data_IF_881389235396
#
_entry.id   IF_881389235396
#
_cell.length_a   1.000
_cell.length_b   1.000
_cell.length_c   1.000
_cell.angle_alpha   90.00
_cell.angle_beta   90.00
_cell.angle_gamma   90.00
#
_symmetry.space_group_name_H-M   'P 1'
#
loop_
_entity.id
_entity.type
_entity.pdbx_description
1 polymer ?
#
# COMPACT_ATOMS: atom_id res chain seq x y z
N UNK A 1 26.45 -17.85 13.96
CA UNK A 1 27.03 -16.37 14.06
C UNK A 1 26.25 -15.74 12.87
N UNK A 2 27.00 -16.41 11.46
CA UNK A 2 26.36 -15.76 10.09
C UNK A 2 25.04 -15.94 10.01
N UNK A 3 24.25 -16.80 9.85
CA UNK A 3 22.77 -16.74 10.32
C UNK A 3 22.31 -15.68 10.92
N UNK A 4 22.47 -15.47 12.09
CA UNK A 4 21.54 -14.75 12.71
C UNK A 4 22.29 -13.04 12.44
N UNK A 5 23.29 -12.92 11.84
CA UNK A 5 23.86 -11.81 10.89
C UNK A 5 22.81 -11.16 9.91
N UNK A 6 22.72 -12.53 9.28
CA UNK A 6 21.92 -12.23 8.03
C UNK A 6 20.58 -11.79 8.52
N UNK A 7 19.62 -12.59 9.40
CA UNK A 7 18.22 -12.09 9.92
C UNK A 7 18.57 -10.61 10.58
N UNK A 8 19.30 -10.37 11.73
CA UNK A 8 19.40 -8.96 12.14
C UNK A 8 19.39 -7.89 11.32
N UNK A 9 20.18 -8.26 9.73
CA UNK A 9 20.77 -7.13 8.69
C UNK A 9 19.84 -7.44 7.30
N UNK A 10 19.60 -8.41 7.39
CA UNK A 10 18.77 -8.44 5.80
C UNK A 10 17.71 -8.71 5.61
N UNK A 11 17.21 -9.78 6.52
CA UNK A 11 15.29 -10.37 6.49
C UNK A 11 14.89 -9.18 7.04
N UNK A 12 13.22 -9.15 6.82
CA UNK A 12 12.16 -8.08 6.77
C UNK A 12 11.19 -8.79 6.40
N UNK A 13 9.87 -9.04 7.31
CA UNK A 13 8.85 -9.37 6.86
C UNK A 13 7.63 -8.72 7.31
N UNK A 14 6.57 -9.17 6.44
CA UNK A 14 5.38 -8.09 7.07
C UNK A 14 4.11 -9.16 6.57
N UNK A 15 2.70 -9.64 7.31
CA UNK A 15 1.80 -9.99 7.42
C UNK A 15 0.86 -9.52 7.71
N UNK A 16 -0.62 -9.92 7.09
CA UNK A 16 -1.46 -9.28 7.57
C UNK A 16 -2.05 -10.04 9.06
N UNK A 17 -1.72 -11.34 8.97
CA UNK A 17 -2.03 -12.14 10.44
C UNK A 17 -1.10 -11.78 11.29
N UNK A 18 -1.23 -11.50 12.96
CA UNK A 18 -0.65 -11.43 13.73
C UNK A 18 -0.30 -12.58 13.94
N UNK A 19 -0.99 -13.76 14.21
CA UNK A 19 -0.50 -14.83 14.12
C UNK A 19 0.78 -15.36 13.43
N UNK A 20 0.68 -15.47 11.83
CA UNK A 20 1.67 -15.71 11.06
C UNK A 20 2.91 -14.88 11.63
N UNK A 21 2.83 -13.41 12.05
CA UNK A 21 4.15 -12.49 12.69
C UNK A 21 4.52 -13.36 14.00
N UNK A 22 3.95 -13.50 14.76
CA UNK A 22 4.42 -14.20 16.08
C UNK A 22 5.15 -15.78 15.50
N UNK A 23 4.64 -16.30 14.68
CA UNK A 23 5.04 -17.60 14.06
C UNK A 23 6.67 -17.68 12.97
N UNK A 24 6.39 -16.28 12.95
CA UNK A 24 7.43 -15.77 11.66
C UNK A 24 9.24 -15.62 12.77
N UNK A 25 8.56 -14.72 14.03
CA UNK A 25 9.70 -14.03 14.79
C UNK A 25 10.11 -15.98 15.37
N UNK A 26 9.11 -16.68 16.26
CA UNK A 26 9.66 -17.97 16.54
C UNK A 26 10.47 -18.58 15.90
N UNK A 27 10.25 -18.82 14.47
CA UNK A 27 10.82 -19.63 13.70
C UNK A 27 12.34 -18.74 13.21
N UNK A 28 12.54 -18.03 13.18
CA UNK A 28 13.99 -17.38 12.71
C UNK A 28 14.63 -17.20 13.91
N UNK A 29 13.79 -16.99 15.36
CA UNK A 29 14.71 -17.12 16.81
C UNK A 29 15.08 -18.73 16.43
N UNK A 30 14.58 -19.82 16.14
CA UNK A 30 15.41 -20.92 16.54
C UNK A 30 16.01 -21.38 15.29
N UNK A 31 16.52 -20.93 14.08
CA UNK A 31 17.06 -21.10 13.32
C UNK A 31 18.45 -20.13 13.39
N UNK A 32 18.26 -18.99 14.13
CA UNK A 32 19.39 -18.01 14.59
C UNK A 32 19.80 -18.08 16.32
N UNK A 33 19.19 -19.22 16.23
CA UNK A 33 19.88 -20.00 17.82
C UNK A 33 20.89 -20.33 18.32
N UNK A 34 21.33 -19.27 19.50
CA UNK A 34 23.11 -19.26 20.20
C UNK A 34 22.90 -19.72 20.88
N UNK A 35 23.34 -20.05 22.25
CA UNK A 35 23.55 -20.63 23.81
C UNK A 35 24.14 -19.89 24.06
N UNK A 36 24.73 -18.60 23.66
CA UNK A 36 25.90 -17.66 24.67
C UNK A 36 25.07 -16.44 24.01
N UNK A 37 23.92 -15.86 23.03
CA UNK A 37 23.43 -14.55 23.03
C UNK A 37 22.05 -15.11 22.85
N UNK A 38 21.30 -13.43 23.37
CA UNK A 38 19.63 -13.67 23.96
C UNK A 38 19.64 -13.35 22.66
N UNK A 39 17.87 -13.74 22.52
CA UNK A 39 17.10 -13.54 21.33
C UNK A 39 17.39 -11.73 20.92
N UNK A 40 17.25 -11.83 19.64
CA UNK A 40 17.11 -10.69 18.80
C UNK A 40 15.64 -9.81 18.53
N UNK A 41 16.11 -8.50 19.28
CA UNK A 41 14.71 -7.50 19.25
C UNK A 41 14.53 -7.71 16.98
N UNK A 42 13.03 -8.00 17.56
CA UNK A 42 12.62 -7.74 15.70
C UNK A 42 11.39 -7.55 15.38
N UNK A 43 10.75 -6.60 16.06
CA UNK A 43 9.70 -5.50 15.85
C UNK A 43 10.23 -4.70 14.85
N UNK A 44 10.84 -4.23 14.90
CA UNK A 44 11.28 -2.81 13.60
C UNK A 44 11.45 -3.59 12.12
N UNK A 45 11.38 -5.18 12.15
CA UNK A 45 11.66 -5.59 10.98
C UNK A 45 10.18 -6.39 10.54
N UNK A 46 10.14 -7.45 11.49
CA UNK A 46 8.52 -7.92 11.75
C UNK A 46 7.65 -7.24 11.78
N UNK A 47 6.84 -6.85 10.71
CA UNK A 47 5.79 -6.11 11.05
C UNK A 47 4.06 -6.71 10.86
N UNK A 48 3.15 -6.60 11.78
CA UNK A 48 1.54 -7.04 11.37
C UNK A 48 1.35 -5.63 10.17
N UNK A 49 0.13 -5.96 8.89
CA UNK A 49 0.15 -5.01 8.26
C UNK A 49 -0.06 -5.84 6.92
N UNK A 50 -1.03 -4.87 5.98
CA UNK A 50 -1.50 -5.59 4.36
C UNK A 50 -0.44 -4.78 3.66
N UNK A 51 0.63 -5.77 3.50
CA UNK A 51 1.49 -5.10 2.84
C UNK A 51 1.15 -4.83 1.51
N UNK A 52 -0.08 -4.81 1.10
CA UNK A 52 -0.45 -4.10 -0.59
C UNK A 52 -1.05 -3.06 -0.69
N UNK A 53 -1.53 -2.29 0.80
CA UNK A 53 -2.60 -1.03 0.87
C UNK A 53 -1.44 -0.25 1.28
N UNK A 54 -1.55 1.25 1.49
CA UNK A 54 -0.57 1.67 1.79
C UNK A 54 0.29 3.25 0.65
N UNK A 55 0.10 4.31 1.16
CA UNK A 55 0.83 5.50 1.00
C UNK A 55 2.31 5.88 0.77
N UNK A 56 2.33 6.12 -0.21
CA UNK A 56 4.18 6.59 -0.34
C UNK A 56 4.27 8.09 -0.24
N UNK A 57 5.62 8.12 -0.25
CA UNK A 57 6.37 9.92 0.36
C UNK A 57 5.96 10.73 -0.36
N UNK A 58 5.55 10.48 -1.81
CA UNK A 58 5.12 11.53 -3.16
C UNK A 58 3.73 11.27 -3.76
N UNK A 59 3.66 10.80 -2.62
CA UNK A 59 1.95 10.52 -2.94
C UNK A 59 0.67 11.21 -2.09
N UNK A 60 1.07 11.09 -0.78
CA UNK A 60 0.07 11.25 0.27
C UNK A 60 0.03 12.91 0.66
N UNK A 61 0.87 13.82 0.17
CA UNK A 61 -0.11 14.96 0.11
C UNK A 61 -0.73 15.87 -0.69
N UNK A 62 -1.01 14.56 -2.12
CA UNK A 62 -1.97 14.52 -3.27
C UNK A 62 -3.15 14.28 -3.09
N UNK A 63 -4.44 15.10 -3.08
CA UNK A 63 -5.51 14.38 -3.09
C UNK A 63 -6.32 13.10 -4.17
N UNK A 64 -6.03 11.90 -3.84
CA UNK A 64 -6.32 10.41 -4.91
C UNK A 64 -7.45 10.88 -5.54
N UNK A 65 -7.76 11.96 -5.97
CA UNK A 65 -8.72 12.18 -6.92
C UNK A 65 -9.56 10.48 -7.90
N UNK A 66 -9.03 10.11 -8.33
CA UNK A 66 -9.21 8.97 -8.89
C UNK A 66 -9.51 7.48 -7.96
N UNK A 67 -9.74 7.50 -6.68
CA UNK A 67 -10.48 6.91 -5.34
C UNK A 67 -11.86 6.73 -5.64
N UNK A 68 -12.51 7.95 -6.37
CA UNK A 68 -13.42 8.24 -6.08
C UNK A 68 -14.48 7.98 -7.69
N UNK A 69 -13.07 7.47 -8.67
CA UNK A 69 -14.11 7.45 -9.57
C UNK A 69 -14.28 5.66 -10.65
N UNK A 70 -15.74 5.88 -10.70
CA UNK A 70 -16.22 4.54 -11.19
C UNK A 70 -16.38 3.58 -9.99
N UNK A 71 -16.19 4.54 -8.78
CA UNK A 71 -16.76 3.47 -7.92
C UNK A 71 -17.99 3.01 -7.52
N UNK A 72 -17.40 1.82 -6.82
CA UNK A 72 -18.95 0.78 -6.85
C UNK A 72 -18.96 0.46 -5.33
N UNK A 73 -20.50 1.44 -4.89
CA UNK A 73 -20.40 0.83 -3.49
C UNK A 73 -21.03 -0.90 -2.64
N UNK A 74 -20.90 -1.73 -3.63
CA UNK A 74 -21.02 -3.20 -2.92
C UNK A 74 -22.25 -3.61 -3.63
N UNK A 75 -22.97 -2.92 -4.04
CA UNK A 75 -24.79 -3.16 -3.92
C UNK A 75 -25.09 -3.20 -5.60
N UNK A 76 -24.72 -3.78 -6.31
CA UNK A 76 -24.94 -3.65 -7.89
C UNK A 76 -25.21 -4.93 -8.18
N UNK A 77 -25.22 -6.03 -6.99
CA UNK A 77 -25.97 -7.55 -7.16
C UNK A 77 -26.93 -8.08 -6.09
N UNK A 78 -28.09 -8.72 -6.05
CA UNK A 78 -28.61 -8.17 -5.53
C UNK A 78 -29.12 -10.29 -5.25
N UNK A 79 -28.85 -10.72 -5.85
CA UNK A 79 -29.45 -12.39 -6.14
C UNK A 79 -28.94 -13.35 -4.45
N UNK A 80 -28.80 -12.44 -3.59
CA UNK A 80 -28.86 -12.84 -2.34
C UNK A 80 -29.86 -12.64 -1.51
N UNK A 81 -31.17 -11.82 -2.05
CA UNK A 81 -32.20 -11.32 -1.14
C UNK A 81 -31.70 -10.41 0.21
N UNK A 82 -30.60 -9.55 -0.60
CA UNK A 82 -30.71 -7.96 -0.01
C UNK A 82 -32.12 -7.33 -0.15
N UNK A 83 -32.29 -6.89 1.15
CA UNK A 83 -33.15 -6.20 0.96
C UNK A 83 -33.22 -4.43 0.73
N UNK A 84 -31.84 -3.93 0.88
CA UNK A 84 -31.50 -2.48 0.49
C UNK A 84 -31.50 -2.26 -0.91
N UNK A 85 -31.88 -0.86 -1.47
CA UNK A 85 -31.98 -0.42 -2.64
C UNK A 85 -30.55 -0.85 -3.63
N UNK A 86 -30.94 -1.66 -4.91
CA UNK A 86 -30.43 -1.61 -5.69
C UNK A 86 -29.58 -0.44 -6.23
N UNK A 87 -28.03 -0.70 -6.28
CA UNK A 87 -27.67 0.72 -7.07
C UNK A 87 -27.28 2.02 -5.78
N UNK A 88 -28.36 1.92 -4.68
CA UNK A 88 -28.30 3.64 -3.79
C UNK A 88 -26.99 4.00 -3.72
N UNK A 89 -25.74 3.16 -2.83
CA UNK A 89 -24.54 3.23 -2.23
C UNK A 89 -23.69 3.88 -3.51
N UNK A 90 -24.18 3.27 -4.58
CA UNK A 90 -23.13 3.37 -6.05
C UNK A 90 -23.87 5.14 -6.27
N UNK A 91 -25.00 4.94 -6.24
CA UNK A 91 -25.90 6.36 -6.86
C UNK A 91 -25.38 7.47 -5.66
N UNK A 92 -25.35 7.50 -4.44
CA UNK A 92 -24.93 7.90 -3.67
C UNK A 92 -23.23 8.36 -3.62
N UNK A 93 -22.44 7.53 -3.85
CA UNK A 93 -20.64 7.75 -4.36
C UNK A 93 -21.17 8.97 -5.69
N UNK A 94 -21.83 8.74 -6.78
CA UNK A 94 -21.49 9.18 -7.93
C UNK A 94 -22.41 10.67 -7.75
N UNK A 95 -23.33 11.10 -6.84
CA UNK A 95 -24.08 12.35 -6.23
C UNK A 95 -23.12 13.05 -5.38
N UNK A 96 -21.95 12.41 -4.71
CA UNK A 96 -21.07 13.01 -3.80
C UNK A 96 -20.25 13.79 -4.95
N UNK A 97 -19.12 12.39 -5.63
CA UNK A 97 -18.56 12.92 -6.46
C UNK A 97 -19.08 14.31 -7.54
N UNK A 98 -20.31 14.20 -7.76
CA UNK A 98 -20.94 15.34 -8.86
C UNK A 98 -20.94 16.45 -8.05
N UNK A 99 -21.56 16.59 -6.93
CA UNK A 99 -22.29 17.65 -6.45
C UNK A 99 -21.53 18.44 -5.38
N UNK A 100 -20.21 17.69 -5.10
CA UNK A 100 -19.17 18.48 -3.56
C UNK A 100 -17.97 18.30 -4.17
N UNK A 101 -17.64 16.92 -4.45
CA UNK A 101 -16.40 16.68 -4.69
C UNK A 101 -15.26 17.53 -6.20
N UNK A 102 -16.63 17.63 -6.92
CA UNK A 102 -15.97 18.33 -8.46
C UNK A 102 -16.24 19.63 -8.52
N UNK A 103 -17.14 20.42 -7.55
CA UNK A 103 -16.84 21.95 -7.32
C UNK A 103 -15.93 21.86 -6.41
N UNK A 104 -15.52 21.80 -5.56
CA UNK A 104 -14.80 21.75 -4.88
C UNK A 104 -13.33 21.67 -5.45
N UNK A 105 -13.13 20.95 -5.95
CA UNK A 105 -11.75 20.33 -7.37
C UNK A 105 -11.73 21.40 -7.91
N UNK A 106 -12.73 21.66 -8.92
CA UNK A 106 -12.31 23.74 -9.52
C UNK A 106 -11.94 24.27 -8.79
N UNK A 107 -12.74 25.16 -7.27
CA UNK A 107 -11.91 26.22 -6.46
C UNK A 107 -10.78 25.84 -6.17
N UNK A 108 -9.77 24.47 -5.95
CA UNK A 108 -8.69 24.15 -5.80
C UNK A 108 -7.72 24.27 -6.87
N UNK A 109 -8.46 24.28 -8.11
CA UNK A 109 -7.77 23.79 -9.76
C UNK A 109 -7.55 25.44 -10.09
N UNK A 110 -8.32 26.90 -9.51
CA UNK A 110 -8.77 28.08 -9.65
C UNK A 110 -7.68 28.72 -8.83
N UNK A 111 -7.14 28.43 -7.76
CA UNK A 111 -7.19 29.07 -6.61
C UNK A 111 -5.53 28.31 -6.40
N UNK A 112 -4.25 28.78 -7.10
CA UNK A 112 -3.12 28.51 -6.41
C UNK A 112 -2.86 29.48 -5.28
N UNK A 113 -2.45 27.87 -4.69
CA UNK A 113 -1.47 27.46 -3.96
C UNK A 113 -1.72 26.23 -2.67
N UNK A 114 -1.42 24.74 -2.81
CA UNK A 114 -1.74 23.92 -2.34
C UNK A 114 -0.38 23.14 -2.00
N UNK A 115 0.91 23.75 -2.80
CA UNK A 115 1.88 22.88 -2.51
C UNK A 115 2.59 23.92 -1.47
N UNK A 116 1.96 23.30 0.02
CA UNK A 116 2.82 23.28 1.12
C UNK A 116 4.16 22.66 1.11
N UNK A 117 5.56 23.22 0.44
CA UNK A 117 6.40 22.54 0.40
C UNK A 117 6.77 21.60 1.74
N UNK A 118 5.99 22.47 3.20
CA UNK A 118 6.31 21.92 4.39
C UNK A 118 6.05 20.33 4.42
N UNK A 119 5.51 19.83 3.77
CA UNK A 119 4.52 18.42 4.29
C UNK A 119 5.87 17.55 3.42
N UNK A 120 6.54 17.88 2.60
CA UNK A 120 7.67 16.83 2.05
C UNK A 120 8.87 17.25 2.74
N UNK A 121 8.88 18.25 3.25
CA UNK A 121 10.30 18.52 4.14
C UNK A 121 9.87 17.82 5.52
N UNK A 122 8.76 17.71 5.92
CA UNK A 122 8.25 16.68 7.29
C UNK A 122 8.09 15.48 6.99
N UNK A 123 8.07 14.96 5.78
CA UNK A 123 8.24 13.42 5.47
C UNK A 123 9.77 13.29 5.16
N UNK A 124 10.86 14.24 4.90
CA UNK A 124 12.24 13.49 4.69
C UNK A 124 12.75 13.61 6.24
N UNK A 125 12.24 14.56 7.01
CA UNK A 125 12.91 15.11 8.44
C UNK A 125 12.54 13.79 9.12
N UNK A 126 11.38 13.36 9.05
CA UNK A 126 10.46 12.12 10.11
C UNK A 126 11.42 10.85 9.80
N UNK A 127 11.48 11.04 7.95
CA UNK A 127 12.39 9.76 7.60
C UNK A 127 13.83 9.94 8.24
N UNK A 128 14.28 11.04 8.19
CA UNK A 128 15.75 11.13 8.59
C UNK A 128 15.88 10.98 10.46
N UNK A 129 15.51 11.20 11.11
CA UNK A 129 14.93 11.40 12.61
C UNK A 129 14.78 9.29 12.24
N UNK A 130 14.18 8.69 11.84
CA UNK A 130 13.77 7.52 11.80
C UNK A 130 14.83 6.79 11.55
N UNK A 131 15.48 7.04 10.82
CA UNK A 131 17.16 6.28 10.58
C UNK A 131 17.81 6.45 11.63
N UNK A 132 18.24 7.86 12.34
CA UNK A 132 18.93 7.92 13.02
C UNK A 132 18.65 6.74 14.26
N UNK A 133 17.19 6.75 14.92
CA UNK A 133 17.01 5.78 15.66
C UNK A 133 17.51 4.38 15.47
N UNK A 134 17.10 4.19 14.45
CA UNK A 134 17.62 2.55 13.92
C UNK A 134 18.91 2.24 13.81
N UNK A 135 19.72 3.39 13.00
CA UNK A 135 21.40 3.07 13.42
C UNK A 135 21.66 3.32 14.72
N UNK A 136 21.30 3.98 16.04
CA UNK A 136 21.57 3.99 17.06
C UNK A 136 21.04 2.90 17.78
N UNK A 137 19.97 2.05 17.57
CA UNK A 137 19.33 0.54 17.91
C UNK A 137 20.04 -0.36 17.44
N UNK A 138 20.63 0.01 16.16
CA UNK A 138 21.30 -1.10 15.22
C UNK A 138 23.23 -1.20 16.20
N UNK A 139 23.65 -0.05 16.96
CA UNK A 139 24.84 -0.07 17.42
C UNK A 139 25.10 -0.56 19.08
N UNK A 140 23.93 -0.62 19.57
CA UNK A 140 23.79 -1.05 20.88
C UNK A 140 24.37 -2.66 20.54
N UNK A 141 24.86 -3.08 21.55
CA UNK A 141 25.02 -4.52 21.83
C UNK A 141 23.98 -5.44 21.54
N UNK A 142 24.37 -7.02 21.59
CA UNK A 142 23.22 -7.96 21.26
C UNK A 142 22.18 -8.11 21.89
N UNK A 143 23.51 -8.26 23.47
CA UNK A 143 22.22 -8.54 24.93
C UNK A 143 21.40 -7.39 25.42
N UNK A 144 21.29 -5.86 24.82
CA UNK A 144 20.76 -4.55 25.16
C UNK A 144 19.25 -4.69 24.72
N UNK A 145 18.55 -5.90 24.81
CA UNK A 145 17.75 -6.25 23.80
C UNK A 145 16.24 -5.45 24.39
N UNK A 146 16.33 -5.02 25.61
CA UNK A 146 14.78 -4.16 25.85
C UNK A 146 15.56 -2.46 25.80
N UNK A 147 16.54 -2.20 25.71
CA UNK A 147 16.82 -0.61 25.10
C UNK A 147 17.03 -0.91 23.50
N UNK A 148 16.90 -1.87 22.79
CA UNK A 148 16.33 -1.85 21.37
C UNK A 148 15.03 -1.45 21.77
N UNK A 149 14.07 -2.33 22.48
CA UNK A 149 12.82 -2.24 22.11
C UNK A 149 12.30 -0.65 22.57
N UNK A 150 12.75 -0.17 23.75
CA UNK A 150 12.32 1.33 24.44
C UNK A 150 12.56 2.46 23.09
N UNK A 151 14.34 2.26 22.45
CA UNK A 151 14.14 3.12 21.26
C UNK A 151 13.45 2.87 20.23
N UNK A 152 12.96 1.83 20.04
CA UNK A 152 11.80 1.71 18.86
C UNK A 152 10.61 2.38 19.11
N UNK A 153 9.84 2.15 20.44
CA UNK A 153 8.50 2.04 20.95
C UNK A 153 8.52 4.14 21.55
N UNK A 154 9.83 4.03 22.49
CA UNK A 154 9.48 5.48 22.95
C UNK A 154 9.82 6.42 22.09
N UNK A 155 10.66 6.34 21.10
CA UNK A 155 11.57 7.66 20.38
C UNK A 155 10.93 7.62 19.30
N UNK A 156 11.23 6.64 18.52
CA UNK A 156 10.11 6.36 17.42
C UNK A 156 9.15 6.30 17.02
N UNK A 157 8.47 5.28 17.71
CA UNK A 157 6.82 5.47 17.46
C UNK A 157 6.03 6.56 18.37
N UNK A 158 6.19 6.85 19.45
CA UNK A 158 5.80 8.24 20.10
C UNK A 158 6.51 9.36 19.79
N UNK A 159 7.12 9.88 18.23
CA UNK A 159 7.27 10.50 17.85
C UNK A 159 6.06 10.98 17.76
N UNK A 160 6.14 12.48 17.78
CA UNK A 160 4.76 13.38 17.25
C UNK A 160 5.17 13.79 15.79
N UNK A 161 6.05 13.67 15.08
CA UNK A 161 6.77 13.98 13.44
C UNK A 161 5.94 12.68 13.09
N UNK A 162 6.33 11.20 13.70
CA UNK A 162 5.95 10.00 13.42
C UNK A 162 4.33 9.90 13.46
N UNK A 163 3.30 10.17 14.01
CA UNK A 163 2.15 9.90 14.55
C UNK A 163 1.81 11.02 13.12
N UNK A 164 2.13 12.35 13.15
CA UNK A 164 1.39 13.11 12.09
C UNK A 164 1.24 12.47 10.80
N UNK A 165 2.55 11.97 10.74
CA UNK A 165 3.00 11.59 9.09
C UNK A 165 2.49 9.88 9.03
N UNK A 166 2.30 9.60 9.60
CA UNK A 166 1.29 8.24 9.66
C UNK A 166 -0.34 8.65 9.78
N UNK A 167 -0.66 9.51 9.84
CA UNK A 167 -2.39 9.85 9.85
C UNK A 167 -2.41 10.53 8.50
N UNK A 168 -1.39 11.52 8.02
CA UNK A 168 -1.67 11.78 7.00
C UNK A 168 -1.70 11.09 5.86
N UNK A 169 -0.36 9.84 5.60
CA UNK A 169 -0.72 8.39 4.79
C UNK A 169 -1.73 7.71 5.21
N UNK A 170 -2.61 7.52 6.21
CA UNK A 170 -3.30 6.70 6.90
C UNK A 170 -4.90 7.42 6.29
N UNK A 171 -4.69 8.87 5.84
CA UNK A 171 -5.63 9.18 5.45
C UNK A 171 -5.89 9.29 3.66
N UNK A 172 -4.84 9.59 3.39
CA UNK A 172 -4.74 9.04 1.96
C UNK A 172 -4.92 7.65 1.42
N UNK A 173 -4.77 6.67 2.27
CA UNK A 173 -5.34 5.56 1.96
C UNK A 173 -6.55 5.56 2.33
N UNK A 174 -7.28 5.94 3.29
CA UNK A 174 -8.79 5.54 3.60
C UNK A 174 -9.37 6.34 2.50
N UNK A 175 -9.00 7.39 1.72
CA UNK A 175 -9.88 8.39 0.00
C UNK A 175 -10.18 6.85 -0.45
N UNK A 176 -9.72 5.65 -0.45
CA UNK A 176 -10.08 4.33 -1.41
C UNK A 176 -11.12 3.43 -1.05
N UNK A 177 -11.07 3.89 0.72
CA UNK A 177 -12.00 2.43 0.53
C UNK A 177 -13.27 3.35 1.81
N UNK A 178 -13.15 4.74 1.70
CA UNK A 178 -14.35 5.44 2.62
C UNK A 178 -15.38 4.88 2.72
N UNK A 179 -16.75 5.13 3.30
CA UNK A 179 -17.84 4.01 3.97
C UNK A 179 -18.34 4.80 2.69
N UNK A 180 -19.45 4.18 2.30
CA UNK A 180 -20.45 5.10 1.06
C UNK A 180 -21.86 5.83 2.55
N UNK A 181 -21.76 5.20 3.59
CA UNK A 181 -22.83 6.23 4.49
C UNK A 181 -22.12 7.02 5.12
N UNK A 182 -20.92 7.59 5.07
CA UNK A 182 -20.34 8.79 6.06
C UNK A 182 -19.86 9.20 4.73
N UNK A 183 -20.30 9.87 3.53
CA UNK A 183 -19.95 10.82 2.40
C UNK A 183 -19.88 12.36 2.93
N UNK A 184 -20.48 12.58 4.16
CA UNK A 184 -21.03 13.94 4.50
C UNK A 184 -19.40 14.08 5.48
N UNK A 185 -18.79 13.54 6.01
CA UNK A 185 -17.79 13.74 6.40
C UNK A 185 -16.22 12.99 5.72
N UNK A 186 -16.71 12.90 4.13
CA UNK A 186 -15.34 12.04 3.19
C UNK A 186 -14.16 13.63 3.14
N UNK A 187 -13.28 13.56 3.08
CA UNK A 187 -11.96 14.69 2.90
C UNK A 187 -12.15 15.30 1.42
N UNK A 188 -12.26 16.31 1.69
CA UNK A 188 -12.40 17.06 0.47
C UNK A 188 -11.05 17.67 -0.24
N UNK A 189 -10.36 17.78 -1.43
CA UNK A 189 -9.18 18.55 -1.73
C UNK A 189 -8.81 19.61 -0.67
N UNK A 190 -9.69 21.06 -0.55
CA UNK A 190 -9.72 21.83 0.31
C UNK A 190 -8.98 21.31 1.89
N UNK A 191 -9.77 20.33 2.45
CA UNK A 191 -9.60 20.08 4.05
C UNK A 191 -9.02 18.93 3.68
N UNK A 192 -8.13 18.45 2.96
CA UNK A 192 -7.68 17.45 3.03
C UNK A 192 -6.04 17.13 4.02
N UNK A 193 -5.32 18.46 3.34
CA UNK A 193 -4.20 18.97 4.36
C UNK A 193 -4.42 18.85 5.96
N UNK A 194 -5.73 19.56 6.14
CA UNK A 194 -6.23 19.94 7.29
C UNK A 194 -7.77 19.71 7.61
N UNK A 195 -7.55 17.79 8.02
CA UNK A 195 -8.74 17.25 8.40
C UNK A 195 -9.60 17.50 9.25
N UNK A 196 -10.79 17.23 9.33
CA UNK A 196 -11.62 17.46 10.55
C UNK A 196 -11.70 16.71 11.57
N UNK A 197 -11.72 16.55 12.82
CA UNK A 197 -11.73 15.59 13.91
C UNK A 197 -12.34 14.13 13.58
N UNK A 198 -13.49 14.57 12.93
CA UNK A 198 -14.63 13.50 12.18
C UNK A 198 -14.20 12.49 11.31
N UNK A 199 -13.81 13.53 10.25
CA UNK A 199 -12.80 12.55 9.06
C UNK A 199 -11.29 11.85 10.00
N UNK A 200 -11.04 12.68 10.54
CA UNK A 200 -9.49 11.91 11.08
C UNK A 200 -10.06 10.21 11.79
N UNK A 201 -11.48 10.82 12.28
CA UNK A 201 -11.75 9.14 12.96
C UNK A 201 -12.31 8.30 12.40
N UNK A 202 -13.04 8.21 10.99
CA UNK A 202 -13.14 7.56 9.84
C UNK A 202 -12.27 7.24 9.59
N UNK A 203 -11.11 7.79 9.14
CA UNK A 203 -9.80 7.51 8.31
C UNK A 203 -8.96 6.30 9.33
N UNK A 204 -8.79 6.70 10.71
CA UNK A 204 -7.99 5.58 11.45
C UNK A 204 -9.18 4.28 11.88
N UNK A 205 -9.85 4.46 11.91
CA UNK A 205 -11.04 3.58 11.72
C UNK A 205 -10.81 2.48 10.65
N UNK A 206 -10.64 2.68 9.22
CA UNK A 206 -10.60 2.62 7.90
C UNK A 206 -9.16 1.88 7.99
N UNK A 207 -8.05 2.76 8.86
CA UNK A 207 -6.53 2.09 8.76
C UNK A 207 -6.53 0.96 9.47
N UNK A 208 -7.64 0.99 10.68
CA UNK A 208 -7.10 -0.31 11.54
C UNK A 208 -8.01 -1.70 11.02
N UNK A 209 -9.06 -1.50 10.26
CA UNK A 209 -9.77 -2.41 9.86
C UNK A 209 -9.02 -3.10 8.62
N UNK A 210 -8.36 -2.36 7.68
CA UNK A 210 -7.54 -2.48 6.57
C UNK A 210 -6.48 -2.61 7.01
N UNK A 211 -5.10 -2.32 8.19
CA UNK A 211 -4.28 -2.43 8.60
C UNK A 211 -2.91 -1.90 7.59
N UNK A 212 -3.00 -0.50 7.05
CA UNK A 212 -2.35 -0.34 5.86
C UNK A 212 -1.01 0.08 6.47
N UNK A 213 -0.48 -0.53 5.31
CA UNK A 213 1.41 -0.33 5.99
C UNK A 213 2.03 0.81 4.39
N UNK A 214 2.32 1.53 5.25
CA UNK A 214 3.39 2.62 4.59
C UNK A 214 4.74 1.80 4.74
N UNK A 215 5.10 0.94 3.18
CA UNK A 215 6.78 0.99 3.31
C UNK A 215 7.60 1.47 3.69
N UNK A 216 7.35 2.90 3.29
CA UNK A 216 8.96 3.93 3.51
C UNK A 216 9.04 4.41 5.03
N UNK A 217 7.60 4.54 5.35
CA UNK A 217 7.65 4.93 6.60
C UNK A 217 7.90 3.58 7.42
N UNK A 218 7.34 2.10 7.81
CA UNK A 218 7.58 1.20 8.21
C UNK A 218 8.83 0.91 8.18
N UNK A 219 9.71 0.76 7.27
CA UNK A 219 10.96 0.35 6.88
C UNK A 219 12.02 1.17 6.33
N UNK A 220 12.16 2.36 7.45
CA UNK A 220 13.24 3.27 7.17
C UNK A 220 14.00 2.89 6.26
N UNK A 221 15.12 2.61 7.39
CA UNK A 221 16.65 1.93 6.66
C UNK A 221 16.37 1.15 5.48
N UNK A 222 15.56 0.73 4.76
CA UNK A 222 15.25 -0.28 3.53
C UNK A 222 15.29 1.19 2.51
N UNK A 223 14.02 2.60 2.73
CA UNK A 223 14.08 3.26 1.51
C UNK A 223 14.64 4.74 1.83
N UNK A 224 15.89 4.30 3.04
CA UNK A 224 16.73 5.59 2.70
C UNK A 224 17.26 5.91 1.13
N UNK A 225 17.97 7.72 0.86
CA UNK A 225 18.59 7.70 -0.17
C UNK A 225 19.85 7.24 -0.32
N UNK A 226 20.03 6.67 -1.50
CA UNK A 226 21.50 5.94 -1.53
C UNK A 226 22.35 7.59 -2.09
N UNK A 227 23.43 7.31 -1.82
CA UNK A 227 24.42 8.49 -2.50
C UNK A 227 23.82 8.38 -4.12
N UNK A 228 24.12 9.57 -4.45
CA UNK A 228 23.66 9.71 -5.95
C UNK A 228 22.58 9.89 -6.23
N UNK A 229 21.26 9.43 -5.12
CA UNK A 229 20.12 10.34 -5.60
C UNK A 229 19.38 9.07 -5.95
N UNK A 230 19.32 7.80 -5.77
CA UNK A 230 18.35 7.15 -6.03
C UNK A 230 17.89 6.56 -4.73
N UNK A 231 16.41 6.35 -4.57
CA UNK A 231 15.71 5.09 -3.48
C UNK A 231 16.33 3.86 -3.40
N UNK A 232 16.41 3.83 -2.17
CA UNK A 232 16.88 2.38 -2.24
C UNK A 232 15.46 1.63 -1.93
N UNK A 233 15.70 0.37 -1.69
CA UNK A 233 14.74 -0.72 -1.73
C UNK A 233 15.20 -2.01 -0.89
N UNK A 234 14.19 -3.25 -1.37
CA UNK A 234 15.09 -4.53 -0.92
C UNK A 234 15.62 -5.11 -2.21
N UNK A 235 16.77 -5.57 -2.06
CA UNK A 235 17.41 -6.51 -3.37
C UNK A 235 16.87 -7.93 -3.49
N UNK A 236 15.55 -8.25 -2.74
CA UNK A 236 14.74 -9.23 -3.05
C UNK A 236 13.70 -9.15 -2.57
N UNK A 237 12.17 -10.11 -2.84
CA UNK A 237 11.14 -10.08 -2.17
C UNK A 237 10.55 -11.03 -2.67
N UNK A 238 10.50 -12.10 -1.51
CA UNK A 238 9.42 -13.36 -1.57
C UNK A 238 8.21 -12.99 -0.89
N UNK A 239 7.29 -13.15 -1.83
CA UNK A 239 6.01 -13.16 -1.47
C UNK A 239 5.42 -14.01 -2.04
N UNK A 240 4.12 -14.73 -0.86
CA UNK A 240 3.44 -15.34 -1.15
C UNK A 240 1.83 -14.86 -2.47
N UNK A 241 2.70 -15.51 -3.55
CA UNK A 241 1.50 -14.55 -5.09
C UNK A 241 0.44 -14.81 -4.76
N UNK A 242 -0.62 -13.64 -5.19
CA UNK A 242 -1.78 -14.01 -5.02
C UNK A 242 -2.37 -15.26 -6.10
N UNK A 243 -2.52 -16.52 -5.93
CA UNK A 243 -3.19 -17.92 -6.69
C UNK A 243 -4.48 -17.29 -7.22
N UNK A 244 -5.41 -16.25 -6.51
CA UNK A 244 -7.23 -16.19 -6.64
C UNK A 244 -7.04 -14.97 -6.81
N UNK A 245 -7.96 -14.52 -7.80
CA UNK A 245 -8.34 -12.89 -8.17
C UNK A 245 -9.41 -12.76 -6.15
N UNK A 246 -9.12 -11.59 -5.79
CA UNK A 246 -10.06 -10.99 -4.97
C UNK A 246 -11.33 -10.97 -5.26
N UNK A 247 -11.90 -11.43 -4.52
CA UNK A 247 -13.69 -11.73 -4.73
C UNK A 247 -14.15 -11.88 -3.23
N UNK A 248 -15.49 -10.83 -3.34
CA UNK A 248 -16.34 -11.61 -2.24
C UNK A 248 -16.44 -13.10 -2.10
N UNK A 249 -16.38 -13.78 -0.82
CA UNK A 249 -16.79 -15.09 -0.98
C UNK A 249 -17.45 -14.98 0.38
N UNK A 250 -18.94 -15.51 0.01
CA UNK A 250 -20.14 -15.65 1.24
C UNK A 250 -19.77 -16.40 1.83
N UNK A 251 -19.37 -17.89 1.75
CA UNK A 251 -18.48 -18.91 2.46
C UNK A 251 -17.67 -18.05 3.77
N UNK A 252 -17.11 -17.42 3.16
CA UNK A 252 -15.91 -16.38 4.11
C UNK A 252 -17.09 -15.52 5.03
N UNK A 253 -17.12 -14.80 4.86
CA UNK A 253 -18.33 -13.82 5.29
C UNK A 253 -19.27 -14.50 6.66
N UNK A 254 -19.93 -15.57 5.86
CA UNK A 254 -21.07 -16.09 7.25
C UNK A 254 -20.25 -17.30 8.07
N UNK A 255 -19.24 -17.72 7.85
CA UNK A 255 -19.24 -18.58 8.64
C UNK A 255 -18.54 -17.83 9.92
N UNK A 256 -18.53 -16.15 9.93
CA UNK A 256 -17.89 -15.56 11.52
C UNK A 256 -19.33 -15.83 11.79
N UNK A 257 -20.56 -15.74 11.39
CA UNK A 257 -21.95 -16.09 11.89
C UNK A 257 -22.27 -17.56 12.00
N UNK A 258 -22.33 -18.27 11.42
CA UNK A 258 -22.94 -19.45 11.43
C UNK A 258 -21.50 -20.39 11.17
N UNK A 259 -20.79 -21.09 12.24
CA UNK A 259 -19.50 -22.04 11.92
C UNK A 259 -20.15 -23.39 10.82
N UNK A 260 -21.22 -23.61 10.68
CA UNK A 260 -21.69 -24.79 10.12
C UNK A 260 -22.01 -24.51 8.20
N UNK A 261 -21.72 -22.94 7.88
CA UNK A 261 -22.12 -22.73 6.87
C UNK A 261 -21.11 -22.92 5.34
N UNK A 262 -20.00 -23.33 6.05
CA UNK A 262 -19.03 -24.24 4.97
C UNK A 262 -19.59 -25.23 4.24
N UNK A 263 -20.63 -26.32 5.02
CA UNK A 263 -21.08 -27.71 5.59
C UNK A 263 -22.30 -27.37 4.22
N UNK A 264 -23.35 -26.02 4.26
CA UNK A 264 -24.31 -26.28 3.48
C UNK A 264 -24.26 -26.25 2.07
N UNK A 265 -25.09 -26.92 1.20
CA UNK A 265 -25.41 -27.03 -0.36
C UNK A 265 -26.31 -25.29 -0.59
N UNK A 266 -25.78 -25.01 -2.15
CA UNK A 266 -25.75 -24.21 -2.27
C UNK A 266 -27.29 -23.31 -2.09
N UNK A 267 -28.09 -23.98 -2.40
CA UNK A 267 -29.71 -23.81 -1.96
C UNK A 267 -30.00 -23.02 -0.52
N UNK A 268 -29.49 -24.55 0.28
CA UNK A 268 -29.46 -23.85 1.96
C UNK A 268 -29.02 -22.57 2.06
N UNK A 269 -27.50 -22.57 1.77
CA UNK A 269 -26.56 -21.11 1.97
C UNK A 269 -27.66 -19.87 1.82
N UNK A 270 -28.34 -19.44 0.50
CA UNK A 270 -29.17 -18.87 0.19
C UNK A 270 -30.21 -19.03 0.87
N UNK A 271 -30.98 -19.81 1.32
CA UNK A 271 -32.18 -19.73 2.13
C UNK A 271 -31.86 -19.31 3.61
N UNK A 272 -30.83 -19.58 4.35
CA UNK A 272 -30.17 -19.03 5.53
C UNK A 272 -29.35 -17.21 5.20
N UNK A 273 -28.57 -17.22 4.12
CA UNK A 273 -28.55 -15.61 3.78
C UNK A 273 -29.72 -14.67 4.04
N UNK A 274 -30.87 -15.30 3.79
CA UNK A 274 -32.11 -14.46 3.66
C UNK A 274 -32.51 -14.80 4.99
N UNK A 275 -32.48 -15.40 5.67
CA UNK A 275 -33.26 -15.64 7.09
C UNK A 275 -31.93 -14.56 8.06
N UNK A 276 -30.49 -14.69 7.37
CA UNK A 276 -29.66 -13.76 8.32
C UNK A 276 -30.10 -12.15 8.57
N UNK A 277 -30.09 -12.00 6.49
CA UNK A 277 -30.53 -10.58 6.37
C UNK A 277 -32.16 -10.24 6.99
N UNK A 278 -33.35 -11.00 6.78
CA UNK A 278 -34.51 -10.59 7.65
C UNK A 278 -34.44 -9.99 8.96
N UNK A 279 -33.27 -11.19 10.05
CA UNK A 279 -33.07 -11.51 11.20
C UNK A 279 -32.35 -10.10 11.87
N UNK A 280 -31.63 -9.49 10.90
CA UNK A 280 -30.81 -8.63 11.45
C UNK A 280 -29.95 -7.57 10.04
N UNK A 281 -30.56 -6.15 10.08
CA UNK A 281 -30.15 -5.11 9.43
C UNK A 281 -28.79 -5.14 9.02
N UNK A 282 -28.44 -4.96 10.71
CA UNK A 282 -26.66 -4.94 10.22
C UNK A 282 -25.63 -5.86 9.85
N UNK A 283 -26.27 -7.42 9.28
CA UNK A 283 -25.65 -8.32 9.10
C UNK A 283 -25.57 -7.97 7.41
N UNK A 284 -26.75 -7.47 6.64
CA UNK A 284 -27.06 -7.31 5.19
C UNK A 284 -25.89 -5.73 4.90
N UNK A 285 -26.10 -4.89 6.53
CA UNK A 285 -25.10 -3.81 6.19
C UNK A 285 -23.40 -3.87 5.65
N UNK A 286 -23.27 -5.01 6.72
CA UNK A 286 -21.78 -5.46 6.96
C UNK A 286 -21.50 -6.24 5.21
N UNK A 287 -22.70 -6.73 5.02
CA UNK A 287 -22.39 -8.01 3.90
C UNK A 287 -21.90 -6.77 2.58
N UNK A 288 -22.79 -5.52 2.64
CA UNK A 288 -22.73 -4.59 1.27
C UNK A 288 -21.04 -4.19 1.70
N UNK A 289 -20.51 -3.86 3.15
CA UNK A 289 -19.60 -3.41 3.10
C UNK A 289 -18.46 -4.23 2.72
N UNK A 290 -18.62 -5.42 3.37
CA UNK A 290 -17.70 -6.51 2.74
C UNK A 290 -17.36 -6.65 1.22
N UNK A 291 -18.45 -6.39 0.44
CA UNK A 291 -18.73 -6.50 -0.97
C UNK A 291 -17.84 -5.44 -1.82
N UNK A 292 -18.54 -3.99 -0.94
CA UNK A 292 -17.76 -2.70 -1.49
C UNK A 292 -16.11 -2.64 -0.73
N UNK A 293 -15.98 -2.95 -0.16
CA UNK A 293 -14.47 -3.30 0.19
C UNK A 293 -12.99 -3.92 -1.01
N UNK A 294 -14.18 -5.09 -1.55
CA UNK A 294 -13.73 -5.60 -2.90
C UNK A 294 -13.38 -4.56 -3.89
N UNK A 295 -14.71 -4.16 -3.86
CA UNK A 295 -14.61 -2.98 -5.23
C UNK A 295 -13.49 -2.00 -5.30
N UNK A 296 -13.32 -1.39 -3.58
CA UNK A 296 -12.74 -0.35 -3.24
C UNK A 296 -11.23 -0.73 -3.61
N UNK A 297 -10.32 -2.20 -3.23
CA UNK A 297 -9.33 -3.00 -3.38
C UNK A 297 -9.19 -3.09 -4.80
N UNK A 298 -10.19 -3.76 -5.69
CA UNK A 298 -9.72 -3.65 -7.00
C UNK A 298 -9.55 -2.02 -7.61
N UNK A 299 -10.05 -0.89 -7.34
CA UNK A 299 -9.59 0.42 -7.88
C UNK A 299 -8.51 1.00 -7.64
N UNK A 300 -7.81 0.45 -6.37
CA UNK A 300 -6.69 1.19 -5.29
C UNK A 300 -5.73 0.26 -6.59
N UNK A 301 -5.81 -0.65 -6.77
CA UNK A 301 -4.79 -1.65 -7.31
C UNK A 301 -4.55 -0.86 -8.71
N UNK A 302 -5.80 -0.81 -9.16
CA UNK A 302 -5.63 -0.12 -10.50
C UNK A 302 -5.22 0.88 -10.64
N UNK A 303 -5.42 1.55 -9.84
CA UNK A 303 -5.14 3.31 -9.82
C UNK A 303 -4.22 4.54 -8.78
N UNK A 304 -4.07 3.71 -7.95
CA UNK A 304 -2.69 3.83 -7.04
C UNK A 304 -1.45 3.93 -7.10
N UNK A 305 -1.37 3.59 -8.59
CA UNK A 305 0.09 4.44 -8.67
C UNK A 305 -0.36 5.31 -9.54
N UNK A 306 -1.43 5.71 -10.24
CA UNK A 306 -1.40 7.34 -10.70
C UNK A 306 -3.33 7.64 -10.39
N UNK A 307 -3.15 8.54 -9.05
CA UNK A 307 -3.87 8.38 -8.16
C UNK A 307 -4.58 9.94 -8.60
N UNK A 308 -4.02 10.80 -9.53
CA UNK A 308 -4.61 11.63 -10.57
C UNK A 308 -4.69 11.20 -11.88
N UNK A 309 -4.82 10.22 -12.17
CA UNK A 309 -4.44 10.01 -13.65
C UNK A 309 -3.25 9.92 -14.83
N UNK A 310 -3.09 8.81 -15.43
CA UNK A 310 -1.76 8.99 -16.39
C UNK A 310 -1.88 10.15 -17.36
N UNK A 311 -0.69 10.88 -17.34
CA UNK A 311 -0.87 11.96 -18.35
C UNK A 311 -0.69 11.30 -20.08
N UNK A 312 -0.15 9.95 -20.08
CA UNK A 312 0.65 9.27 -20.83
C UNK A 312 -0.68 8.82 -22.08
N UNK A 313 -1.53 8.13 -21.02
CA UNK A 313 -3.07 7.42 -21.66
C UNK A 313 -4.17 8.58 -21.25
N UNK A 314 -4.19 9.64 -22.08
CA UNK A 314 -5.32 10.30 -21.87
C UNK A 314 -6.11 10.16 -22.78
N UNK A 315 -5.86 9.12 -23.54
CA UNK A 315 -7.30 9.07 -25.00
C UNK A 315 -7.70 7.48 -24.60
N UNK A 316 -7.76 6.80 -23.19
CA UNK A 316 -8.65 5.99 -22.42
C UNK A 316 -9.53 6.44 -21.39
N UNK A 317 -10.43 6.39 -21.32
CA UNK A 317 -11.80 6.73 -20.85
C UNK A 317 -11.52 6.13 -18.84
N UNK A 318 -10.93 5.76 -19.36
CA UNK A 318 -10.50 4.73 -17.68
C UNK A 318 -9.27 5.66 -17.09
N UNK A 319 -8.55 5.95 -17.98
CA UNK A 319 -7.38 6.88 -16.89
C UNK A 319 -7.90 8.56 -16.78
N UNK A 320 -8.97 9.11 -17.46
CA UNK A 320 -9.14 10.57 -17.31
C UNK A 320 -10.21 10.70 -15.98
N UNK A 321 -9.60 11.63 -15.17
CA UNK A 321 -10.64 12.12 -14.48
C UNK A 321 -11.35 13.53 -14.90
N UNK A 322 -12.22 13.69 -15.12
CA UNK A 322 -12.88 14.73 -15.72
C UNK A 322 -13.44 15.78 -14.95
N UNK A 323 -13.52 17.50 -14.90
CA UNK A 323 -13.73 18.01 -13.74
C UNK A 323 -14.84 19.08 -14.43
N UNK A 324 -14.40 19.33 -16.01
CA UNK A 324 -15.67 20.01 -16.96
C UNK A 324 -16.26 19.12 -17.88
N UNK A 325 -17.51 19.58 -18.72
CA UNK A 325 -17.80 19.64 -19.75
C UNK A 325 -18.09 19.90 -20.67
N UNK A 326 -17.38 20.55 -21.74
CA UNK A 326 -17.20 21.09 -22.77
C UNK A 326 -16.23 21.29 -23.43
N UNK A 327 -15.74 22.34 -24.77
CA UNK A 327 -15.30 22.27 -25.65
C UNK A 327 -13.44 22.80 -24.75
N UNK A 328 -13.50 23.23 -23.62
CA UNK A 328 -12.42 23.01 -22.53
C UNK A 328 -12.15 22.07 -21.47
N UNK A 329 -12.21 20.67 -21.93
CA UNK A 329 -11.95 19.76 -21.05
C UNK A 329 -10.68 20.26 -20.04
N UNK A 330 -11.00 20.77 -18.77
CA UNK A 330 -9.57 20.09 -17.94
C UNK A 330 -9.46 19.31 -17.46
N UNK A 331 -8.86 18.43 -17.45
CA UNK A 331 -8.08 17.08 -17.01
C UNK A 331 -7.11 17.23 -16.22
N UNK A 332 -7.45 16.68 -14.65
CA UNK A 332 -6.46 16.46 -13.86
C UNK A 332 -5.41 15.24 -14.01
N UNK A 333 -4.12 15.59 -14.77
CA UNK A 333 -2.95 14.89 -14.73
C UNK A 333 -1.80 14.99 -14.48
N UNK A 334 -0.75 14.00 -14.08
CA UNK A 334 0.42 14.55 -13.44
C UNK A 334 1.43 15.12 -14.51
N UNK A 335 1.99 16.33 -14.34
CA UNK A 335 3.09 16.83 -15.29
C UNK A 335 4.03 15.79 -15.23
N UNK A 336 4.59 15.46 -15.67
CA UNK A 336 6.25 15.04 -15.33
C UNK A 336 6.22 14.05 -17.24
N UNK A 337 7.27 14.45 -17.86
CA UNK A 337 8.69 14.64 -18.45
C UNK A 337 7.85 13.94 -20.39
N UNK A 338 8.83 14.17 -21.09
CA UNK A 338 9.19 13.98 -22.57
C UNK A 338 8.30 13.92 -24.21
N UNK A 339 7.86 14.97 -24.37
CA UNK A 339 8.21 15.33 -25.45
C UNK A 339 8.36 16.30 -26.38
N UNK A 340 9.03 17.56 -25.66
CA UNK A 340 8.44 18.72 -26.65
C UNK A 340 9.39 19.12 -28.13
N UNK A 341 8.61 18.38 -28.63
CA UNK A 341 9.12 18.68 -30.42
C UNK A 341 8.14 17.38 -31.07
N UNK A 342 6.54 18.21 -31.49
CA UNK A 342 5.88 18.10 -32.56
C UNK A 342 4.00 18.59 -31.88
N UNK A 343 4.51 19.61 -31.88
CA UNK A 343 3.04 20.55 -31.84
C UNK A 343 3.35 21.82 -32.26
N UNK A 344 3.92 21.61 -33.33
CA UNK A 344 3.58 23.43 -34.32
C UNK A 344 2.54 23.13 -34.81
N UNK A 345 1.31 23.98 -34.72
CA UNK A 345 -0.33 24.40 -35.37
C UNK A 345 -1.26 23.79 -34.75
N UNK A 346 -1.88 24.91 -33.88
CA UNK A 346 -2.98 25.52 -33.64
C UNK A 346 -3.06 26.43 -32.64
N UNK A 347 -3.79 27.82 -32.49
CA UNK A 347 -3.92 28.44 -31.72
C UNK A 347 -4.70 28.28 -30.60
N UNK A 348 -4.53 28.12 -29.33
CA UNK A 348 -4.78 27.52 -28.08
C UNK A 348 -4.01 28.93 -27.19
N UNK A 349 -4.71 30.19 -26.22
CA UNK A 349 -4.04 31.14 -25.52
C UNK A 349 -3.34 30.44 -24.55
N UNK A 350 -1.43 30.16 -24.08
CA UNK A 350 -1.09 29.95 -22.81
C UNK A 350 -1.34 30.65 -21.62
N UNK A 351 -1.25 29.79 -20.98
CA UNK A 351 -1.28 29.99 -19.43
C UNK A 351 -0.65 29.66 -18.93
N UNK A 352 -0.08 30.69 -17.82
CA UNK A 352 1.79 30.51 -17.34
C UNK A 352 2.22 28.89 -17.26
N UNK A 353 2.86 28.22 -17.77
CA UNK A 353 3.97 27.29 -17.02
C UNK A 353 4.36 27.79 -15.87
N UNK A 354 4.37 26.87 -14.73
CA UNK A 354 5.00 26.64 -13.13
C UNK A 354 5.98 26.01 -13.47
N UNK A 355 6.88 26.30 -14.17
CA UNK A 355 8.46 25.80 -14.30
C UNK A 355 9.36 26.38 -13.52
N UNK A 356 9.22 25.15 -12.35
CA UNK A 356 10.63 24.79 -11.30
C UNK A 356 10.78 23.50 -11.28
N UNK A 357 11.71 23.22 -12.26
CA UNK A 357 12.25 21.62 -12.20
C UNK A 357 12.27 20.71 -10.70
N UNK A 358 11.47 20.20 -10.09
CA UNK A 358 11.37 18.59 -9.30
C UNK A 358 12.32 17.94 -10.03
N UNK A 359 13.57 17.23 -9.32
CA UNK A 359 14.77 16.51 -10.13
C UNK A 359 13.58 14.90 -9.91
N UNK A 360 13.99 14.92 -11.34
CA UNK A 360 13.21 13.73 -12.02
C UNK A 360 13.24 11.91 -11.37
N UNK A 361 12.38 11.58 -10.48
CA UNK A 361 12.28 10.16 -9.96
C UNK A 361 11.85 9.51 -10.62
N UNK A 362 12.97 9.21 -11.64
CA UNK A 362 12.50 7.98 -12.84
C UNK A 362 13.42 6.72 -12.55
N UNK A 363 12.96 5.97 -11.81
CA UNK A 363 13.17 4.50 -12.07
C UNK A 363 13.09 3.51 -10.96
N UNK A 364 13.20 3.91 -9.70
CA UNK A 364 13.01 3.12 -8.94
C UNK A 364 11.39 2.72 -8.16
N UNK A 365 10.85 3.79 -7.42
CA UNK A 365 9.75 4.13 -6.82
C UNK A 365 8.39 3.19 -8.00
N UNK A 366 8.72 3.69 -9.30
CA UNK A 366 8.19 3.09 -10.56
C UNK A 366 8.34 1.53 -10.79
N UNK A 367 9.18 1.11 -10.21
CA UNK A 367 9.62 -0.36 -10.42
C UNK A 367 9.15 -1.26 -9.00
N UNK A 368 8.82 -0.62 -7.53
CA UNK A 368 8.39 -0.90 -6.83
C UNK A 368 7.44 -0.99 -6.68
N UNK A 369 6.53 -0.06 -7.51
CA UNK A 369 4.94 -0.09 -7.43
C UNK A 369 4.47 -0.71 -8.54
N UNK A 370 5.55 -1.43 -10.20
CA UNK A 370 4.80 -1.96 -10.58
C UNK A 370 5.05 -3.79 -10.28
N UNK A 371 6.10 -3.79 -9.30
CA UNK A 371 6.31 -5.23 -8.62
C UNK A 371 5.05 -5.58 -7.65
N UNK A 372 4.97 -4.57 -6.82
CA UNK A 372 3.71 -4.95 -6.31
C UNK A 372 2.41 -5.33 -7.08
N UNK A 373 2.65 -5.15 -7.98
CA UNK A 373 1.64 -5.38 -9.05
C UNK A 373 1.92 -7.07 -9.48
N UNK A 374 1.54 -8.10 -9.14
CA UNK A 374 2.01 -9.09 -9.63
C UNK A 374 1.75 -9.57 -10.65
N UNK A 375 2.64 -9.95 -11.82
CA UNK A 375 2.04 -10.59 -13.17
C UNK A 375 1.65 -11.78 -13.47
N UNK A 376 0.21 -11.89 -13.43
CA UNK A 376 -0.81 -13.63 -13.62
C UNK A 376 -0.61 -13.74 -14.69
N UNK A 377 0.03 -15.09 -14.66
CA UNK A 377 0.26 -16.19 -15.70
C UNK A 377 -0.01 -17.04 -15.36
N UNK A 378 -1.11 -17.77 -15.82
CA UNK A 378 -1.65 -19.39 -15.05
C UNK A 378 -0.30 -20.40 -15.63
N UNK A 379 -0.44 -20.94 -14.09
CA UNK A 379 0.42 -22.06 -14.19
C UNK A 379 -0.67 -22.99 -13.27
N UNK A 380 -1.91 -23.88 -12.72
CA UNK A 380 -2.29 -24.45 -12.63
C UNK A 380 -2.15 -25.61 -11.79
N UNK A 381 -1.83 -25.91 -10.68
CA UNK A 381 -1.56 -26.84 -9.73
C UNK A 381 -2.66 -26.93 -8.09
N UNK A 382 -3.22 -28.00 -8.13
CA UNK A 382 -3.86 -28.09 -6.77
C UNK A 382 -3.00 -28.27 -5.59
N UNK A 383 -3.14 -27.86 -4.33
CA UNK A 383 -3.01 -28.40 -3.18
C UNK A 383 -3.46 -27.76 -2.11
N UNK A 384 -4.28 -28.24 -1.15
CA UNK A 384 -5.05 -27.99 -0.08
C UNK A 384 -4.12 -27.51 1.10
N UNK A 385 -4.37 -26.78 2.19
CA UNK A 385 -3.37 -26.19 3.11
C UNK A 385 -2.85 -25.47 3.72
N UNK A 386 -2.70 -24.59 4.74
CA UNK A 386 -1.64 -23.24 5.17
C UNK A 386 -2.07 -22.43 3.87
N UNK A 387 -2.44 -21.52 4.34
CA UNK A 387 -2.67 -20.02 3.71
C UNK A 387 -1.99 -19.23 5.00
N UNK A 388 -0.63 -19.65 5.10
CA UNK A 388 0.49 -17.93 6.16
C UNK A 388 0.61 -16.83 5.37
N UNK A 389 1.13 -16.24 5.39
CA UNK A 389 0.70 -15.31 4.25
C UNK A 389 2.09 -14.07 4.27
N UNK A 390 3.49 -14.79 4.93
CA UNK A 390 4.33 -14.41 5.54
C UNK A 390 5.01 -13.82 3.89
N UNK A 391 5.00 -12.47 3.78
CA UNK A 391 6.45 -11.75 2.94
C UNK A 391 7.15 -11.54 3.60
N UNK A 392 8.26 -12.53 2.98
CA UNK A 392 10.11 -12.25 3.54
C UNK A 392 11.13 -11.49 2.35
N UNK A 393 11.26 -10.02 2.80
CA UNK A 393 12.02 -9.38 1.85
C UNK A 393 13.25 -9.87 2.59
N UNK A 394 14.46 -9.17 1.10
CA UNK A 394 15.71 -9.53 2.01
C UNK A 394 16.53 -8.16 1.56
N UNK A 395 17.40 -7.66 1.49
CA UNK A 395 18.40 -7.02 1.62
C UNK A 395 19.60 -7.26 1.88
N UNK A 396 20.69 -7.15 0.98
CA UNK A 396 21.99 -7.99 0.97
C UNK A 396 22.52 -6.49 0.80
N UNK A 397 23.32 -5.79 2.15
CA UNK A 397 24.65 -5.62 2.23
C UNK A 397 25.60 -6.25 2.11
N UNK A 398 26.30 -5.92 1.34
CA UNK A 398 27.59 -6.41 1.11
C UNK A 398 28.74 -6.06 2.41
N UNK A 399 28.89 -6.71 3.49
CA UNK A 399 29.90 -6.53 4.35
C UNK A 399 31.55 -5.95 3.51
N UNK A 400 31.92 -4.72 3.59
CA UNK A 400 32.96 -4.54 3.19
C UNK A 400 34.08 -5.54 4.30
N UNK A 401 34.77 -6.67 3.35
CA UNK A 401 35.73 -7.11 4.42
C UNK A 401 36.84 -6.31 3.77
N UNK A 402 37.52 -5.70 5.48
CA UNK A 402 38.57 -4.91 5.24
C UNK A 402 39.35 -6.15 5.84
N UNK A 403 39.99 -6.33 4.40
CA UNK A 403 41.35 -7.49 4.78
C UNK A 403 42.28 -6.55 4.53
N UNK A 404 43.26 -6.27 5.00
CA UNK A 404 45.04 -5.88 4.35
C UNK A 404 45.35 -6.67 3.34
N UNK A 405 45.86 -6.58 2.62
CA UNK A 405 46.14 -7.18 1.30
C UNK A 405 47.98 -7.07 1.44
N UNK A 406 48.18 -8.07 2.33
CA UNK A 406 49.78 -8.15 2.17
C UNK A 406 49.98 -9.62 0.79
N UNK A 407 50.30 -9.73 -0.23
CA UNK A 407 50.75 -10.10 -0.93
C UNK A 407 50.38 -10.99 -1.94
N UNK A 408 49.92 -10.84 -2.94
CA UNK A 408 50.18 -11.83 -4.57
C UNK A 408 49.17 -13.24 -4.79
N UNK A 409 48.88 -12.46 -5.80
CA UNK A 409 48.73 -13.73 -6.87
C UNK A 409 47.07 -14.66 -6.68
N UNK A 410 46.34 -14.37 -7.76
CA UNK A 410 45.31 -14.94 -8.55
C UNK A 410 43.69 -15.17 -8.74
N UNK A 411 43.79 -14.12 -9.91
CA UNK A 411 42.47 -13.64 -10.45
C UNK A 411 41.43 -15.19 -10.64
N UNK A 412 40.96 -16.11 -9.83
CA UNK A 412 40.11 -16.71 -11.11
C UNK A 412 38.92 -16.59 -10.63
N UNK A 413 37.91 -16.94 -12.12
CA UNK A 413 36.75 -16.51 -12.44
C UNK A 413 35.72 -17.26 -11.24
N UNK A 414 34.50 -15.99 -10.76
CA UNK A 414 33.42 -17.10 -9.85
C UNK A 414 32.50 -17.46 -11.53
N UNK A 415 32.38 -18.53 -12.11
CA UNK A 415 31.36 -19.08 -13.15
C UNK A 415 29.91 -19.12 -12.25
N UNK A 416 29.18 -18.48 -13.03
CA UNK A 416 27.66 -18.48 -12.86
C UNK A 416 27.30 -19.95 -13.17
N UNK A 417 27.25 -21.03 -12.40
CA UNK A 417 26.24 -22.33 -12.25
C UNK A 417 24.76 -22.38 -13.07
N UNK A 418 24.57 -21.89 -14.25
CA UNK A 418 23.19 -22.17 -14.24
C UNK A 418 23.20 -24.03 -15.00
N UNK A 419 22.12 -24.64 -13.76
CA UNK A 419 22.17 -26.24 -13.90
C UNK A 419 20.95 -26.40 -14.93
N UNK A 420 21.18 -25.97 -16.42
CA UNK A 420 20.17 -26.86 -17.05
C UNK A 420 19.55 -28.37 -16.94
N UNK A 421 18.17 -28.75 -16.85
CA UNK A 421 17.89 -29.99 -17.06
C UNK A 421 17.18 -30.16 -18.49
N UNK A 422 18.32 -31.71 -19.04
CA UNK A 422 17.27 -32.60 -19.99
C UNK A 422 17.57 -33.49 -19.12
N UNK A 423 16.15 -34.50 -19.49
CA UNK A 423 15.80 -34.88 -20.51
C UNK A 423 14.52 -35.72 -20.25
N UNK A 424 13.29 -36.11 -21.04
CA UNK A 424 13.07 -36.65 -22.82
C UNK A 424 12.34 -36.61 -22.96
N UNK A 425 11.49 -36.52 -24.58
CA UNK A 425 10.57 -36.07 -25.39
C UNK A 425 9.53 -37.24 -25.19
N UNK A 426 8.25 -36.85 -26.11
CA UNK A 426 7.45 -37.70 -25.83
C UNK A 426 6.21 -37.82 -24.91
#
# INVERSE_FOLDING_TARGET
>A
MLRRHVVERCIYAVDGDPLAIELCRLSLWIETMDRLLPFGFLDHKVKCGNSLIGGWFDEFNHYPVMAWKNREGGDKTHSNGVHFEKNARTKAIKAFVKETLTPDLRLVLQGQDLFQADSLALASGTHAEAIAVIKRMQALAVHEVEERANLYRDELLASGAWGRLKDAMDLWAACWFWPADELDVAPLPQTFLSPSTRTRNVAKRIASEMRFFHWELEFPDVFGRVDGGALAGFDAVIGNPPWDIAKPVSKEFFSNIDPLYRSYGKQEALRRQKSYFADNAVIEHDWLNYNGRFRAQSNYMSHAANPFGDPTKTDKSQARFSVARGAQTTTCTNAGGSNARKARDSPTKRIPTCTKALPTSTSTSSFWRRRTRCSVRKAGLASSCLRVFTLITARVRCVPCSWNSAGGSGCSAWRTVTRSSRSTAA
#
